data_IF_991178880603
#
_entry.id   IF_991178880603
#
_cell.length_a   1.000
_cell.length_b   1.000
_cell.length_c   1.000
_cell.angle_alpha   90.00
_cell.angle_beta   90.00
_cell.angle_gamma   90.00
#
_symmetry.space_group_name_H-M   'P 1'
#
loop_
_entity.id
_entity.type
_entity.pdbx_description
1 polymer ?
#
# COMPACT_ATOMS: atom_id res chain seq x y z
N UNK A 1 28.71 -22.03 12.42
CA UNK A 1 27.77 -21.69 13.19
C UNK A 1 27.08 -20.43 12.04
N UNK A 2 27.10 -20.59 10.66
CA UNK A 2 26.56 -19.71 9.39
C UNK A 2 25.22 -20.02 9.72
N UNK A 3 24.79 -21.37 9.78
CA UNK A 3 23.21 -21.73 10.05
C UNK A 3 22.15 -21.13 10.42
N UNK A 4 22.55 -20.53 12.01
CA UNK A 4 21.86 -20.30 13.05
C UNK A 4 21.67 -18.03 12.41
N UNK A 5 22.76 -18.03 12.12
CA UNK A 5 22.98 -16.50 11.78
C UNK A 5 21.42 -16.65 10.35
N UNK A 6 22.04 -17.47 9.51
CA UNK A 6 21.10 -17.06 7.90
C UNK A 6 19.78 -17.18 8.61
N UNK A 7 19.38 -18.12 9.98
CA UNK A 7 18.20 -18.64 10.20
C UNK A 7 17.48 -17.02 10.45
N UNK A 8 18.33 -16.59 11.73
CA UNK A 8 17.69 -15.80 12.30
C UNK A 8 18.02 -14.42 11.43
N UNK A 9 18.35 -13.92 10.48
CA UNK A 9 18.07 -13.29 9.41
C UNK A 9 17.12 -13.28 8.66
N UNK A 10 16.83 -14.88 7.87
CA UNK A 10 15.82 -14.77 7.26
C UNK A 10 14.40 -15.22 8.01
N UNK A 11 14.38 -15.05 9.26
CA UNK A 11 12.91 -14.79 10.48
C UNK A 11 13.03 -13.03 10.33
N UNK A 12 14.19 -12.12 10.05
CA UNK A 12 13.99 -10.43 10.36
C UNK A 12 13.84 -10.28 9.86
N UNK A 13 14.37 -10.79 8.40
CA UNK A 13 13.53 -10.15 6.85
C UNK A 13 12.13 -10.41 6.79
N UNK A 14 11.69 -11.89 7.19
CA UNK A 14 10.09 -12.13 6.92
C UNK A 14 9.43 -11.24 7.91
N UNK A 15 9.66 -11.18 9.44
CA UNK A 15 8.95 -9.88 10.24
C UNK A 15 8.74 -8.68 9.43
N UNK A 16 10.45 -8.26 9.25
CA UNK A 16 10.03 -6.84 8.70
C UNK A 16 9.01 -6.86 7.31
N UNK A 17 8.91 -7.58 5.99
CA UNK A 17 8.10 -7.27 4.88
C UNK A 17 6.92 -7.49 5.84
N UNK A 18 6.44 -8.49 7.05
CA UNK A 18 4.95 -8.52 7.24
C UNK A 18 4.52 -7.08 7.37
N UNK A 19 5.73 -6.75 8.48
CA UNK A 19 5.22 -5.70 9.12
C UNK A 19 5.05 -4.09 8.26
N UNK A 20 6.00 -4.10 7.10
CA UNK A 20 6.10 -3.03 6.17
C UNK A 20 4.82 -3.36 5.75
N UNK A 21 4.75 -4.23 5.00
CA UNK A 21 3.35 -4.23 4.13
C UNK A 21 2.07 -3.98 4.99
N UNK A 22 2.20 -4.06 6.32
CA UNK A 22 0.75 -3.54 6.79
C UNK A 22 0.82 -2.03 7.50
N UNK A 23 2.16 -1.40 7.29
CA UNK A 23 2.33 -0.15 7.39
C UNK A 23 2.30 0.76 5.84
N UNK A 24 2.00 -0.27 4.80
CA UNK A 24 2.45 0.14 4.13
C UNK A 24 0.85 0.46 3.21
N UNK A 25 0.04 -0.44 3.97
CA UNK A 25 -1.49 -0.50 3.90
C UNK A 25 -2.24 0.43 4.64
N UNK A 26 -1.53 0.62 5.92
CA UNK A 26 -1.94 1.88 6.45
C UNK A 26 -1.93 3.30 6.15
N UNK A 27 -1.02 3.80 5.50
CA UNK A 27 -0.16 4.67 4.67
C UNK A 27 -1.31 5.37 3.64
N UNK A 28 -1.57 4.53 3.28
CA UNK A 28 -2.55 4.58 1.97
C UNK A 28 -3.82 5.25 3.00
N UNK A 29 -4.35 4.15 3.69
CA UNK A 29 -5.65 4.44 4.54
C UNK A 29 -5.64 5.26 5.41
N UNK A 30 -4.39 5.78 5.87
CA UNK A 30 -4.45 6.88 6.80
C UNK A 30 -4.19 8.34 6.17
N UNK A 31 -3.15 8.50 4.53
CA UNK A 31 -3.85 9.86 3.94
C UNK A 31 -5.39 9.91 3.13
N UNK A 32 -5.45 9.09 2.78
CA UNK A 32 -6.94 8.51 2.70
C UNK A 32 -8.12 9.25 3.46
N UNK A 33 -7.92 8.95 4.94
CA UNK A 33 -9.02 9.28 5.83
C UNK A 33 -8.21 10.69 6.12
N UNK A 34 -7.27 11.39 5.97
CA UNK A 34 -7.08 12.71 6.10
C UNK A 34 -7.47 13.51 5.20
N UNK A 35 -7.43 12.99 3.89
CA UNK A 35 -8.23 13.39 2.64
C UNK A 35 -9.49 13.36 2.66
N UNK A 36 -10.30 12.76 3.48
CA UNK A 36 -11.92 12.83 3.88
C UNK A 36 -12.49 12.00 2.63
N UNK A 37 -11.67 10.79 2.32
CA UNK A 37 -11.92 10.08 0.81
C UNK A 37 -12.66 8.78 1.40
N UNK A 38 -13.39 8.08 1.17
CA UNK A 38 -14.53 6.94 1.48
C UNK A 38 -13.54 5.34 0.69
N UNK A 39 -13.23 4.73 1.82
CA UNK A 39 -12.38 3.73 1.32
C UNK A 39 -12.43 2.79 2.41
N UNK A 40 -12.56 1.55 1.79
CA UNK A 40 -12.91 0.30 2.42
C UNK A 40 -11.42 -0.62 2.17
N UNK A 41 -10.68 -1.24 3.46
CA UNK A 41 -9.71 -2.07 3.49
C UNK A 41 -10.67 -3.57 3.70
N UNK A 42 -9.70 -4.12 2.47
CA UNK A 42 -9.98 -5.35 2.88
C UNK A 42 -8.70 -6.48 2.86
N UNK A 43 -8.91 -7.26 3.98
CA UNK A 43 -7.82 -7.98 4.25
C UNK A 43 -8.00 -9.35 3.89
N UNK A 44 -7.23 -9.87 3.55
CA UNK A 44 -6.48 -11.25 3.48
C UNK A 44 -6.81 -11.80 1.46
N UNK A 45 -6.59 -13.05 1.34
CA UNK A 45 -6.20 -13.48 -0.37
C UNK A 45 -7.61 -13.91 -0.23
N UNK A 46 -7.92 -13.49 -1.85
CA UNK A 46 -9.16 -14.44 -2.22
C UNK A 46 -9.02 -15.57 -1.91
N UNK A 47 -10.14 -16.32 -1.70
CA UNK A 47 -9.35 -17.90 -1.00
C UNK A 47 -9.63 -19.22 -2.34
N UNK A 48 -10.02 -18.66 -3.40
CA UNK A 48 -9.85 -19.39 -4.96
C UNK A 48 -8.37 -19.78 -5.45
N UNK A 49 -7.27 -19.06 -5.03
CA UNK A 49 -6.01 -19.34 -5.61
C UNK A 49 -5.25 -19.94 -4.50
N UNK A 50 -4.59 -21.26 -5.32
CA UNK A 50 -3.78 -22.06 -4.17
C UNK A 50 -2.76 -21.46 -3.60
N UNK A 51 -1.85 -22.28 -2.34
CA UNK A 51 -1.62 -21.58 -1.50
C UNK A 51 0.29 -21.19 -1.68
N UNK A 52 0.28 -21.35 -2.78
CA UNK A 52 1.79 -21.17 -3.48
C UNK A 52 1.64 -19.51 -3.83
N UNK A 53 0.76 -19.15 -4.70
CA UNK A 53 0.27 -18.12 -5.15
C UNK A 53 -0.49 -17.34 -4.07
N UNK A 54 -1.09 -17.25 -3.02
CA UNK A 54 -1.20 -16.97 -1.92
C UNK A 54 -0.34 -15.97 -1.12
N UNK A 55 1.14 -16.47 -1.18
CA UNK A 55 2.08 -16.48 -0.70
C UNK A 55 3.07 -14.86 -1.61
N UNK A 56 2.78 -14.95 -3.22
CA UNK A 56 3.82 -14.55 -4.00
C UNK A 56 2.83 -13.64 -4.60
N UNK A 57 1.50 -13.22 -4.75
CA UNK A 57 0.20 -12.60 -6.02
C UNK A 57 -0.48 -12.31 -5.17
N UNK A 58 -1.14 -12.38 -3.97
CA UNK A 58 -2.42 -11.81 -3.26
C UNK A 58 -1.90 -10.52 -2.22
N UNK A 59 -2.59 -9.61 -2.55
CA UNK A 59 -2.43 -8.85 -1.83
C UNK A 59 -3.05 -9.06 -0.27
N UNK A 60 -2.37 -9.00 0.92
CA UNK A 60 -2.45 -9.25 1.95
C UNK A 60 -3.61 -8.21 2.70
N UNK A 61 -3.68 -7.28 2.70
CA UNK A 61 -4.52 -6.23 2.65
C UNK A 61 -4.80 -5.58 1.45
N UNK A 62 -5.66 -4.87 0.98
CA UNK A 62 -6.00 -3.99 -0.18
C UNK A 62 -6.95 -3.03 0.47
N UNK A 63 -6.20 -1.34 0.35
CA UNK A 63 -7.49 -0.46 0.37
C UNK A 63 -8.00 -0.45 -0.91
N UNK A 64 -9.05 -0.17 -1.25
CA UNK A 64 -10.09 0.77 -2.09
C UNK A 64 -10.47 2.03 -1.73
N UNK A 65 -10.31 3.14 -2.76
CA UNK A 65 -10.82 4.02 -2.78
C UNK A 65 -12.41 4.57 -3.60
N UNK A 66 -13.38 5.11 -2.43
CA UNK A 66 -14.23 5.26 -3.31
C UNK A 66 -14.53 7.01 -3.05
N UNK A 67 -13.55 7.69 -4.52
CA UNK A 67 -13.31 9.18 -4.60
C UNK A 67 -15.28 9.32 -5.33
N UNK A 68 -15.47 10.69 -4.59
CA UNK A 68 -17.00 11.24 -5.13
C UNK A 68 -16.77 11.83 -6.13
N UNK A 69 -15.40 12.15 -6.82
CA UNK A 69 -15.15 12.75 -8.47
C UNK A 69 -15.13 13.88 -8.15
N UNK A 70 -15.38 14.91 -6.92
CA UNK A 70 -15.63 15.66 -6.86
C UNK A 70 -14.17 16.48 -6.21
N UNK A 71 -13.25 15.67 -5.41
CA UNK A 71 -12.29 15.58 -4.60
C UNK A 71 -10.89 15.86 -5.61
N UNK A 72 -10.06 16.70 -5.75
CA UNK A 72 -8.85 17.03 -6.18
C UNK A 72 -7.69 16.00 -6.55
N UNK A 73 -7.66 15.56 -8.10
CA UNK A 73 -6.62 14.27 -8.02
C UNK A 73 -5.27 14.14 -7.60
N UNK A 74 -4.93 15.33 -6.36
CA UNK A 74 -3.71 15.81 -6.02
C UNK A 74 -3.46 15.07 -4.84
N UNK A 75 -4.85 14.53 -3.98
CA UNK A 75 -4.99 13.95 -3.06
C UNK A 75 -5.11 12.36 -3.31
N UNK A 76 -5.84 11.88 -4.44
CA UNK A 76 -5.18 10.43 -4.69
C UNK A 76 -3.63 10.28 -5.35
N UNK A 77 -2.89 11.10 -5.87
CA UNK A 77 -1.80 11.28 -5.76
C UNK A 77 -0.88 10.67 -4.76
N UNK A 78 -1.16 11.72 -3.72
CA UNK A 78 -0.47 11.31 -2.32
C UNK A 78 -0.74 10.76 -1.08
N UNK A 79 -2.27 10.17 -1.57
CA UNK A 79 -2.13 8.55 -1.67
C UNK A 79 -1.23 7.54 -1.65
N UNK A 80 -1.47 7.50 -3.32
CA UNK A 80 -1.03 6.62 -4.17
C UNK A 80 0.68 6.24 -3.61
N UNK A 81 1.53 7.38 -3.38
CA UNK A 81 2.35 7.46 -3.01
C UNK A 81 2.89 7.29 -1.48
N UNK A 82 2.27 7.58 -0.82
CA UNK A 82 2.16 7.81 0.52
C UNK A 82 3.30 6.63 1.21
N UNK A 83 3.24 5.12 0.48
CA UNK A 83 4.65 4.00 1.11
C UNK A 83 5.50 4.71 1.46
N UNK A 84 5.79 5.68 0.20
CA UNK A 84 7.43 6.57 0.49
C UNK A 84 7.86 6.74 1.76
N UNK A 85 7.17 7.31 2.41
CA UNK A 85 7.19 7.41 3.75
C UNK A 85 7.55 6.35 4.86
N UNK A 86 7.68 5.45 4.45
CA UNK A 86 8.51 4.20 5.10
C UNK A 86 10.28 4.11 4.79
N UNK A 87 10.32 5.29 4.18
CA UNK A 87 12.13 5.45 3.85
C UNK A 87 12.44 6.27 4.64
N UNK A 88 11.26 7.11 5.47
CA UNK A 88 11.48 8.14 6.62
C UNK A 88 12.63 7.36 7.93
N UNK A 89 11.93 6.07 8.28
CA UNK A 89 12.71 5.69 9.91
C UNK A 89 13.82 5.27 9.47
N UNK A 90 14.26 4.65 8.19
CA UNK A 90 15.44 4.13 7.75
C UNK A 90 16.75 5.27 7.67
N UNK A 91 16.14 6.46 6.68
CA UNK A 91 17.29 7.84 6.98
C UNK A 91 17.22 8.07 8.35
N UNK A 92 16.30 8.36 9.15
CA UNK A 92 16.43 9.03 10.67
C UNK A 92 17.66 7.98 11.50
N UNK A 93 17.00 6.49 11.38
CA UNK A 93 18.25 5.90 11.99
C UNK A 93 20.04 5.58 11.64
N UNK A 94 19.77 5.61 9.80
CA UNK A 94 21.52 6.13 9.37
C UNK A 94 22.09 7.26 9.78
N UNK A 95 21.08 8.23 9.69
CA UNK A 95 21.65 9.98 10.48
C UNK A 95 21.91 9.80 11.44
N UNK A 96 21.92 8.97 12.80
CA UNK A 96 22.27 9.16 14.08
C UNK A 96 23.18 8.37 14.12
N UNK A 97 24.06 7.20 13.12
CA UNK A 97 25.06 6.80 13.30
C UNK A 97 24.93 5.54 14.27
N UNK A 98 23.49 5.40 14.56
CA UNK A 98 23.35 4.64 15.93
C UNK A 98 23.19 2.90 14.85
N UNK A 99 23.64 2.39 13.54
CA UNK A 99 23.37 1.31 12.87
C UNK A 99 24.52 0.88 12.15
N UNK A 100 24.64 -0.02 12.89
CA UNK A 100 26.04 -0.97 12.34
C UNK A 100 25.50 -1.77 11.35
N UNK A 101 25.28 -1.85 9.76
CA UNK A 101 25.01 -2.20 8.90
C UNK A 101 25.62 -3.67 8.88
N UNK A 102 26.55 -3.42 9.01
CA UNK A 102 28.23 -4.76 9.39
C UNK A 102 26.99 -6.05 9.99
N UNK A 103 25.71 -5.96 10.69
CA UNK A 103 24.89 -7.43 10.72
C UNK A 103 24.14 -7.47 9.88
N UNK A 104 24.28 -8.91 9.67
CA UNK A 104 23.31 -9.70 8.78
C UNK A 104 21.78 -9.34 9.05
N UNK A 105 21.31 -9.37 10.70
CA UNK A 105 19.74 -9.12 10.96
C UNK A 105 19.83 -7.66 10.17
N UNK A 106 20.07 -6.60 10.81
CA UNK A 106 19.73 -4.97 10.33
C UNK A 106 19.96 -5.04 8.75
N UNK A 107 21.17 -5.73 8.36
CA UNK A 107 20.60 -5.54 6.67
C UNK A 107 19.17 -5.87 6.01
N UNK A 108 19.09 -7.23 6.55
CA UNK A 108 17.79 -8.17 6.42
C UNK A 108 16.64 -7.29 6.69
N UNK A 109 16.47 -7.00 7.99
CA UNK A 109 15.46 -5.59 8.18
C UNK A 109 15.43 -4.72 7.28
N UNK A 110 16.64 -3.89 7.27
CA UNK A 110 16.71 -2.74 6.31
C UNK A 110 15.96 -2.83 5.38
N UNK A 111 16.73 -4.19 4.01
CA UNK A 111 15.63 -4.39 3.04
C UNK A 111 14.63 -4.58 2.95
N UNK A 112 13.89 -5.59 4.10
CA UNK A 112 12.68 -6.35 4.30
C UNK A 112 11.57 -5.04 3.94
N UNK A 113 12.23 -3.86 4.82
CA UNK A 113 11.05 -2.76 5.53
C UNK A 113 11.32 -1.45 3.78
N UNK A 114 12.29 -1.51 3.47
CA UNK A 114 12.82 -0.45 2.22
C UNK A 114 11.73 -1.08 1.12
N UNK A 115 11.83 -2.33 0.45
CA UNK A 115 11.07 -2.85 -0.11
C UNK A 115 9.85 -2.57 0.04
N UNK A 116 8.93 -2.66 1.07
CA UNK A 116 7.78 -1.88 1.20
C UNK A 116 7.50 -0.67 0.89
N UNK A 117 8.62 0.02 0.99
CA UNK A 117 7.97 1.73 0.97
C UNK A 117 7.81 1.68 -0.56
N UNK A 118 8.17 0.62 -1.42
CA UNK A 118 8.09 0.80 -3.44
C UNK A 118 6.87 0.91 -3.60
N UNK A 119 6.17 1.91 -4.18
CA UNK A 119 4.80 1.78 -4.14
C UNK A 119 4.16 0.86 -5.50
N UNK A 120 3.54 0.03 -5.48
CA UNK A 120 2.71 -1.06 -6.37
C UNK A 120 2.39 -0.43 -7.63
N UNK A 121 3.00 -1.17 -8.99
CA UNK A 121 2.37 -0.76 -10.58
C UNK A 121 0.66 -0.42 -10.24
N UNK A 122 0.26 -0.49 -9.85
CA UNK A 122 -1.35 0.04 -9.63
C UNK A 122 -1.26 1.43 -8.93
N UNK A 123 -0.54 1.57 -7.44
CA UNK A 123 -0.28 2.72 -7.16
C UNK A 123 0.38 4.12 -7.90
N UNK A 124 1.51 3.23 -9.06
CA UNK A 124 1.78 4.43 -9.84
C UNK A 124 0.93 4.65 -10.69
N UNK A 125 0.20 3.77 -10.95
CA UNK A 125 -0.66 4.32 -12.15
C UNK A 125 -1.70 5.35 -11.59
N UNK A 126 -2.49 5.31 -10.14
CA UNK A 126 -3.18 6.04 -9.53
C UNK A 126 -2.17 7.57 -9.63
N UNK A 127 -1.17 7.16 -9.18
CA UNK A 127 -0.12 8.79 -9.09
C UNK A 127 -0.11 9.55 -10.43
N UNK A 128 -0.16 8.86 -11.17
CA UNK A 128 0.08 9.23 -13.07
C UNK A 128 -1.63 9.74 -13.18
N UNK A 129 -2.67 8.77 -13.10
CA UNK A 129 -3.99 8.82 -13.96
C UNK A 129 -4.94 8.84 -13.08
N UNK A 130 -4.78 9.77 -11.95
CA UNK A 130 -5.86 10.03 -10.78
C UNK A 130 -6.69 10.69 -11.65
N UNK A 131 -6.36 11.57 -12.36
CA UNK A 131 -7.54 12.28 -13.21
C UNK A 131 -8.64 12.12 -14.32
N UNK A 132 -8.27 11.10 -14.39
CA UNK A 132 -8.90 9.96 -15.79
C UNK A 132 -10.20 8.90 -14.58
N UNK A 133 -9.45 8.53 -13.49
CA UNK A 133 -10.17 7.81 -12.66
C UNK A 133 -11.34 9.04 -11.90
N UNK A 134 -11.02 9.89 -11.66
CA UNK A 134 -12.23 10.86 -10.67
C UNK A 134 -13.28 11.25 -12.52
N UNK A 135 -12.59 11.69 -13.34
CA UNK A 135 -13.85 11.58 -14.67
C UNK A 135 -14.57 10.63 -14.89
N UNK A 136 -13.75 9.11 -14.78
CA UNK A 136 -14.82 7.70 -15.39
C UNK A 136 -15.48 7.62 -14.02
N UNK A 137 -15.56 8.11 -13.21
CA UNK A 137 -16.47 8.19 -11.50
C UNK A 137 -18.02 8.99 -11.72
N UNK A 138 -17.60 10.52 -11.93
CA UNK A 138 -18.57 11.53 -12.53
C UNK A 138 -19.20 11.10 -13.50
N UNK A 139 -18.49 10.59 -14.63
CA UNK A 139 -19.24 10.03 -15.87
C UNK A 139 -20.44 8.90 -15.33
N UNK A 140 -19.90 7.55 -14.24
CA UNK A 140 -20.71 7.03 -14.20
C UNK A 140 -21.58 6.81 -13.12
N UNK A 141 -22.41 7.95 -12.65
CA UNK A 141 -23.15 8.46 -12.47
C UNK A 141 -24.59 8.39 -13.16
N UNK A 142 -25.39 7.53 -12.50
CA UNK A 142 -26.52 7.03 -13.66
C UNK A 142 -27.49 8.17 -13.04
N UNK A 143 -27.49 9.26 -14.50
CA UNK A 143 -28.82 10.06 -14.65
C UNK A 143 -29.93 9.09 -14.54
N UNK A 144 -31.18 9.30 -13.35
CA UNK A 144 -31.59 8.27 -13.15
C UNK A 144 -33.20 8.93 -13.49
N UNK A 145 -33.99 9.65 -14.84
CA UNK A 145 -35.10 9.98 -15.01
C UNK A 145 -35.93 8.89 -14.52
N UNK A 146 -36.46 8.61 -13.60
CA UNK A 146 -37.43 8.09 -12.79
C UNK A 146 -38.68 8.30 -13.73
N UNK A 147 -38.95 8.53 -15.13
CA UNK A 147 -39.84 8.62 -16.04
C UNK A 147 -40.96 7.51 -15.45
N UNK A 148 -41.77 7.78 -14.74
CA UNK A 148 -43.50 7.42 -14.47
C UNK A 148 -44.33 7.30 -15.71
N UNK A 149 -44.44 6.44 -16.01
CA UNK A 149 -45.44 5.55 -16.74
C UNK A 149 -46.65 5.14 -16.09
N UNK A 150 -47.84 5.91 -15.98
CA UNK A 150 -48.79 5.23 -16.02
C UNK A 150 -49.02 4.63 -17.06
N UNK A 151 -49.84 3.39 -17.51
CA UNK A 151 -50.86 2.77 -17.78
C UNK A 151 -51.64 1.60 -18.26
#
# INVERSE_FOLDING_TARGET
>A
MVGTELLVAGCSLAFAVVSGLVLHEWLHALVLRLARIDYTITYGPDRKRGAIKMFTSCPWASVTPYPSGREPAWKLRIAALSPLLLVVPVLGIARLESLSFDSPIVTAITIGWLACSIPSPQDFSVAFYAHEILESTVTREPDSPHHSHAD
#
